data_IF_198463781955
#
_entry.id   IF_198463781955
#
_cell.length_a   1.000
_cell.length_b   1.000
_cell.length_c   1.000
_cell.angle_alpha   90.00
_cell.angle_beta   90.00
_cell.angle_gamma   90.00
#
_symmetry.space_group_name_H-M   'P 1'
#
loop_
_entity.id
_entity.type
_entity.pdbx_description
1 polymer ?
#
# COMPACT_ATOMS: atom_id res chain seq x y z
N UNK A 1 4.92 15.85 1.86
CA UNK A 1 4.25 15.53 0.19
C UNK A 1 5.19 14.85 -0.76
N UNK A 2 4.85 13.99 -1.33
CA UNK A 2 5.83 13.18 -2.49
C UNK A 2 4.55 13.01 -3.62
N UNK A 3 5.17 12.58 -4.66
CA UNK A 3 4.60 12.31 -5.95
C UNK A 3 5.43 10.64 -5.96
N UNK A 4 4.64 9.66 -6.22
CA UNK A 4 4.75 7.89 -6.10
C UNK A 4 4.68 7.99 -7.78
N UNK A 5 5.69 7.08 -7.95
CA UNK A 5 5.60 7.06 -9.20
C UNK A 5 5.99 5.44 -9.31
N UNK A 6 4.88 4.40 -10.09
CA UNK A 6 5.35 2.94 -9.29
C UNK A 6 4.40 2.57 -10.42
N UNK A 7 5.37 1.40 -11.42
CA UNK A 7 4.38 0.02 -12.20
C UNK A 7 4.11 -1.07 -11.04
N UNK A 8 3.38 -2.01 -11.97
CA UNK A 8 2.60 -2.57 -10.64
C UNK A 8 2.83 -3.89 -11.40
N UNK A 9 3.07 -5.95 -11.24
CA UNK A 9 2.78 -6.31 -12.47
C UNK A 9 1.80 -7.74 -11.13
N UNK A 10 1.45 -8.53 -12.27
CA UNK A 10 0.98 -9.51 -11.38
C UNK A 10 2.08 -10.83 -11.83
N UNK A 11 1.69 -11.71 -11.05
CA UNK A 11 2.89 -13.09 -10.74
C UNK A 11 2.30 -14.07 -11.07
N UNK A 12 3.00 -15.19 -11.48
CA UNK A 12 2.33 -16.95 -11.63
C UNK A 12 2.99 -17.52 -10.08
N UNK A 13 2.04 -17.44 -9.13
CA UNK A 13 2.63 -18.39 -8.22
C UNK A 13 3.11 -19.49 -8.08
N UNK A 14 3.06 -20.03 -9.66
CA UNK A 14 3.73 -21.60 -9.97
C UNK A 14 4.77 -21.79 -10.41
N UNK A 15 5.44 -20.71 -10.60
CA UNK A 15 6.74 -20.40 -11.32
C UNK A 15 7.34 -20.47 -9.74
N UNK A 16 9.25 -20.29 -10.39
CA UNK A 16 10.40 -19.78 -9.43
C UNK A 16 9.88 -18.78 -8.38
N UNK A 17 10.39 -18.62 -7.39
CA UNK A 17 10.04 -17.30 -6.97
C UNK A 17 11.45 -16.97 -6.31
N UNK A 18 12.08 -16.61 -6.92
CA UNK A 18 13.74 -16.14 -6.65
C UNK A 18 13.99 -14.61 -5.54
N UNK A 19 12.76 -13.96 -5.57
CA UNK A 19 12.51 -13.31 -4.37
C UNK A 19 12.52 -13.52 -3.02
N UNK A 20 12.01 -14.84 -2.84
CA UNK A 20 11.87 -15.40 -1.51
C UNK A 20 13.27 -15.71 -0.82
N UNK A 21 14.74 -15.59 -1.22
CA UNK A 21 15.59 -15.35 -0.62
C UNK A 21 16.41 -13.82 -0.09
N UNK A 22 15.53 -13.02 -0.64
CA UNK A 22 15.70 -11.36 -0.28
C UNK A 22 15.54 -11.35 1.39
N UNK A 23 15.41 -10.14 1.95
CA UNK A 23 14.75 -10.32 3.25
C UNK A 23 13.42 -9.38 3.11
N UNK A 24 12.68 -9.63 3.77
CA UNK A 24 11.28 -9.26 4.28
C UNK A 24 11.03 -8.91 5.36
N UNK A 25 9.71 -7.99 5.05
CA UNK A 25 8.59 -7.52 6.36
C UNK A 25 7.19 -7.98 6.38
N UNK A 26 6.69 -8.49 7.04
CA UNK A 26 5.04 -8.57 7.26
C UNK A 26 4.26 -7.43 7.37
N UNK A 27 3.77 -7.20 6.61
CA UNK A 27 2.84 -5.72 6.80
C UNK A 27 0.97 -6.04 7.17
N UNK A 28 1.07 -5.08 8.36
CA UNK A 28 -0.85 -5.45 8.63
C UNK A 28 -1.17 -3.69 7.92
N UNK A 29 -2.23 -3.74 7.17
CA UNK A 29 -2.48 -2.07 6.58
C UNK A 29 -4.47 -2.34 6.94
N UNK A 30 -4.73 -1.28 7.11
CA UNK A 30 -6.30 -1.01 7.13
C UNK A 30 -6.44 0.44 6.14
N UNK A 31 -7.74 0.25 6.32
CA UNK A 31 -8.42 1.86 5.32
C UNK A 31 -9.61 2.34 5.98
N UNK A 32 -9.02 3.68 5.94
CA UNK A 32 -10.50 4.61 7.10
C UNK A 32 -11.38 5.42 5.85
N UNK A 33 -12.13 5.44 6.36
CA UNK A 33 -13.10 5.69 5.60
C UNK A 33 -13.69 7.08 6.81
N UNK A 34 -14.04 8.53 6.46
CA UNK A 34 -14.17 10.03 7.45
C UNK A 34 -13.43 10.61 7.57
N UNK A 35 -12.19 10.08 7.90
CA UNK A 35 -11.13 11.24 8.13
C UNK A 35 -11.00 12.51 7.41
N UNK A 36 -11.10 13.68 8.81
CA UNK A 36 -11.24 15.10 8.36
C UNK A 36 -9.73 15.46 8.89
N UNK A 37 -9.53 16.66 7.92
CA UNK A 37 -8.87 17.64 8.55
C UNK A 37 -8.91 18.87 9.05
N UNK A 38 -9.08 19.35 10.07
CA UNK A 38 -9.75 20.52 10.72
C UNK A 38 -8.64 21.20 11.73
N UNK A 39 -7.86 22.57 11.22
CA UNK A 39 -7.13 23.65 12.40
C UNK A 39 -5.70 22.73 12.54
N UNK A 40 -5.13 22.15 11.38
CA UNK A 40 -3.80 21.94 11.38
C UNK A 40 -3.86 19.88 11.80
N UNK A 41 -5.40 19.37 12.18
CA UNK A 41 -5.61 18.15 12.66
C UNK A 41 -6.05 17.65 11.64
N UNK A 42 -5.04 16.04 11.55
CA UNK A 42 -5.92 14.86 10.42
C UNK A 42 -6.32 14.09 11.30
N UNK A 43 -8.19 13.88 11.70
CA UNK A 43 -8.61 13.58 12.48
C UNK A 43 -9.56 12.23 12.23
N UNK A 44 -9.70 11.06 12.94
CA UNK A 44 -10.72 9.99 12.50
C UNK A 44 -11.41 9.63 13.70
N UNK A 45 -12.43 9.31 13.92
CA UNK A 45 -13.65 8.87 15.18
C UNK A 45 -13.18 10.03 15.88
N UNK A 46 -12.99 11.18 15.68
CA UNK A 46 -12.81 11.99 17.17
C UNK A 46 -11.45 11.78 17.62
N UNK A 47 -10.59 11.29 17.27
CA UNK A 47 -9.39 11.35 17.79
C UNK A 47 -8.26 11.74 16.67
N UNK A 48 -7.63 12.63 17.03
CA UNK A 48 -6.37 13.05 16.37
C UNK A 48 -5.14 12.27 16.02
N UNK A 49 -5.40 11.75 14.86
CA UNK A 49 -4.05 10.86 14.02
C UNK A 49 -2.88 11.70 13.96
N UNK A 50 -2.58 12.42 13.34
CA UNK A 50 -1.43 13.31 13.10
C UNK A 50 -1.84 14.67 13.23
N UNK A 51 -0.50 15.34 13.31
CA UNK A 51 -0.84 16.97 12.49
C UNK A 51 -0.15 17.74 11.73
N UNK A 52 -0.38 18.05 10.45
CA UNK A 52 0.57 19.10 9.54
C UNK A 52 -0.30 20.04 9.46
N UNK A 53 0.49 21.29 9.03
CA UNK A 53 0.17 22.68 8.85
C UNK A 53 -0.20 22.88 7.36
N UNK A 54 -0.11 21.80 6.37
CA UNK A 54 -0.40 21.83 5.18
C UNK A 54 -1.40 20.72 4.86
N UNK A 55 -2.36 21.03 4.65
CA UNK A 55 -4.38 20.18 4.29
C UNK A 55 -3.57 19.63 2.96
N UNK A 56 -3.97 18.12 3.47
CA UNK A 56 -3.58 17.13 2.54
C UNK A 56 -4.91 17.35 1.23
N UNK A 57 -4.86 17.22 0.20
CA UNK A 57 -6.21 18.05 -0.70
C UNK A 57 -6.11 16.81 -1.91
N UNK A 58 -7.69 16.79 -2.15
CA UNK A 58 -7.97 15.50 -3.34
C UNK A 58 -7.73 14.31 -2.96
N UNK A 59 -7.90 13.66 -1.39
CA UNK A 59 -7.30 12.32 -1.00
C UNK A 59 -8.13 11.61 -1.08
N UNK A 60 -8.56 10.18 -2.13
CA UNK A 60 -9.22 9.24 -2.17
C UNK A 60 -8.82 8.64 -1.47
N UNK A 61 -7.80 8.47 -0.65
CA UNK A 61 -7.50 6.76 0.31
C UNK A 61 -6.63 7.43 1.09
N UNK A 62 -7.40 6.62 2.35
CA UNK A 62 -6.44 6.65 3.58
C UNK A 62 -6.04 5.61 4.18
N UNK A 63 -5.05 5.52 4.53
CA UNK A 63 -4.23 3.82 5.08
C UNK A 63 -3.70 4.17 6.59
N UNK A 64 -3.96 3.15 7.22
CA UNK A 64 -2.74 2.95 8.35
C UNK A 64 -1.95 1.34 8.15
N UNK A 65 -0.71 1.68 8.01
CA UNK A 65 -0.01 0.49 7.60
C UNK A 65 1.38 0.38 9.25
N UNK A 66 0.99 -1.25 9.28
CA UNK A 66 1.76 -1.59 10.36
C UNK A 66 2.85 -2.54 9.78
N UNK A 67 4.11 -2.16 10.80
CA UNK A 67 5.21 -3.03 10.68
C UNK A 67 5.94 -2.72 11.54
N UNK A 68 6.14 -4.38 12.10
CA UNK A 68 6.87 -4.51 13.45
C UNK A 68 6.32 -3.46 14.05
N UNK A 69 6.54 -2.16 15.34
CA UNK A 69 6.30 -1.67 16.10
C UNK A 69 6.22 0.26 15.63
N UNK A 70 6.24 0.05 14.42
CA UNK A 70 5.86 1.39 13.44
C UNK A 70 4.55 1.19 12.58
N UNK A 71 3.84 2.60 13.02
CA UNK A 71 2.75 2.84 12.04
C UNK A 71 2.55 3.73 11.06
N UNK A 72 2.63 4.08 10.13
CA UNK A 72 2.28 5.36 9.31
C UNK A 72 1.30 5.42 8.38
N UNK A 73 0.48 6.24 9.51
CA UNK A 73 -0.37 7.06 8.44
C UNK A 73 -0.61 7.61 6.91
N UNK A 74 -1.27 6.83 5.40
CA UNK A 74 -0.91 7.85 4.65
C UNK A 74 -1.86 8.05 3.75
N UNK A 75 -2.12 9.31 3.81
CA UNK A 75 -3.04 9.94 2.57
C UNK A 75 -2.74 9.46 0.91
N UNK A 76 -3.54 9.02 -0.18
CA UNK A 76 -2.85 9.02 -1.26
C UNK A 76 -4.11 9.77 -2.06
N UNK A 77 -3.75 10.78 -2.99
CA UNK A 77 -4.87 11.23 -4.18
C UNK A 77 -4.82 10.25 -5.26
N UNK A 78 -5.61 10.78 -5.78
CA UNK A 78 -6.21 9.90 -6.95
C UNK A 78 -4.86 9.86 -7.87
N UNK A 79 -4.93 8.52 -8.75
CA UNK A 79 -3.59 7.47 -9.34
C UNK A 79 -4.19 8.30 -10.72
N UNK A 80 -3.27 8.46 -11.50
CA UNK A 80 -2.94 8.68 -13.09
C UNK A 80 -1.97 8.28 -13.52
N UNK A 81 -1.86 6.92 -14.46
CA UNK A 81 -1.36 6.18 -14.74
C UNK A 81 -0.59 5.74 -13.85
N UNK A 82 0.55 5.68 -13.92
CA UNK A 82 1.77 5.21 -12.49
C UNK A 82 1.68 6.22 -11.40
N UNK A 83 1.29 7.30 -11.68
CA UNK A 83 1.76 9.08 -10.30
C UNK A 83 0.37 8.81 -9.55
N UNK A 84 0.61 9.17 -8.04
CA UNK A 84 -0.23 9.27 -7.15
C UNK A 84 0.33 10.82 -6.16
N UNK A 85 0.22 11.45 -5.72
CA UNK A 85 0.29 12.05 -4.73
C UNK A 85 0.01 11.49 -2.78
N UNK A 86 0.90 11.69 -2.44
CA UNK A 86 1.20 11.14 -1.29
C UNK A 86 2.07 11.75 0.04
N UNK A 87 1.18 11.56 1.02
CA UNK A 87 1.55 12.35 2.07
C UNK A 87 1.91 11.04 3.43
N UNK A 88 2.63 11.12 3.89
CA UNK A 88 2.74 10.00 5.32
C UNK A 88 3.18 10.74 6.70
N UNK A 89 2.56 10.27 7.73
CA UNK A 89 3.02 10.96 9.01
C UNK A 89 3.18 9.61 9.85
N UNK A 90 4.00 9.45 11.04
CA UNK A 90 4.16 8.31 11.71
C UNK A 90 3.49 8.50 12.98
N UNK A 91 2.35 7.31 13.43
CA UNK A 91 1.70 7.13 14.19
C UNK A 91 2.32 6.55 15.46
N UNK A 92 2.26 6.58 17.09
CA UNK A 92 2.46 5.91 18.12
C UNK A 92 2.00 4.54 18.02
N UNK A 93 2.19 3.36 18.13
CA UNK A 93 1.74 2.42 18.16
C UNK A 93 0.76 1.93 19.27
N UNK A 94 0.38 2.73 20.35
CA UNK A 94 0.03 2.95 21.59
C UNK A 94 -1.85 3.72 21.22
N UNK A 95 -1.46 4.37 20.14
CA UNK A 95 -2.84 5.56 19.49
C UNK A 95 -3.12 3.93 18.58
N UNK A 96 -2.51 3.61 17.82
CA UNK A 96 -2.72 2.57 16.84
C UNK A 96 -3.80 1.37 17.65
N UNK A 97 -3.06 1.15 18.22
CA UNK A 97 -4.04 0.04 19.33
C UNK A 97 -5.01 0.11 20.02
N UNK A 98 -4.96 1.73 20.28
CA UNK A 98 -6.40 2.11 21.03
C UNK A 98 -7.57 1.97 20.08
N UNK A 99 -7.65 2.32 18.78
CA UNK A 99 -8.42 2.85 17.59
C UNK A 99 -9.56 1.73 17.38
N UNK A 100 -10.47 1.69 17.06
CA UNK A 100 -11.53 0.83 16.70
C UNK A 100 -10.93 -0.06 15.11
N UNK A 101 -10.17 -0.68 14.97
CA UNK A 101 -9.58 -0.99 13.69
C UNK A 101 -10.27 -2.04 13.27
N UNK A 102 -10.49 -3.31 14.09
CA UNK A 102 -10.94 -4.80 13.91
C UNK A 102 -12.06 -4.83 12.42
N UNK A 103 -12.71 -4.10 12.34
CA UNK A 103 -13.95 -4.08 11.50
C UNK A 103 -13.52 -3.39 9.96
N UNK A 104 -12.46 -2.61 10.32
CA UNK A 104 -12.01 -1.82 8.25
C UNK A 104 -11.14 -2.91 7.23
N UNK A 105 -11.63 -2.73 6.31
CA UNK A 105 -11.17 -3.41 5.19
C UNK A 105 -9.64 -3.24 5.72
N UNK A 106 -9.24 -4.67 5.43
CA UNK A 106 -8.00 -4.30 5.59
C UNK A 106 -6.99 -6.08 4.47
N UNK A 107 -5.27 -5.90 4.68
CA UNK A 107 -4.78 -6.46 4.29
C UNK A 107 -3.67 -7.06 4.72
N UNK A 108 -3.21 -8.24 4.95
CA UNK A 108 -2.07 -8.97 5.28
C UNK A 108 -0.97 -9.25 4.16
N UNK A 109 0.17 -9.09 4.19
CA UNK A 109 0.89 -9.71 3.06
C UNK A 109 2.66 -10.00 3.31
N UNK A 110 2.89 -10.13 3.07
CA UNK A 110 4.78 -10.12 3.60
C UNK A 110 5.38 -9.93 1.97
N UNK A 111 6.14 -8.80 2.26
CA UNK A 111 6.95 -8.22 1.52
C UNK A 111 8.42 -8.37 1.39
N UNK A 112 8.95 -8.93 0.34
CA UNK A 112 9.90 -8.98 0.07
C UNK A 112 10.83 -8.05 -0.92
N UNK A 113 12.13 -7.46 -0.42
CA UNK A 113 12.53 -6.61 -1.31
C UNK A 113 13.95 -7.12 -2.10
N UNK A 114 13.72 -7.06 -3.52
CA UNK A 114 14.42 -7.75 -4.45
C UNK A 114 15.37 -6.85 -5.13
N UNK A 115 16.60 -6.94 -5.00
CA UNK A 115 16.93 -6.07 -6.35
C UNK A 115 17.81 -6.45 -7.80
N UNK A 116 17.20 -5.70 -8.57
CA UNK A 116 16.90 -5.95 -10.25
C UNK A 116 18.53 -5.84 -10.91
N UNK A 117 18.68 -6.36 -12.21
CA UNK A 117 19.67 -6.19 -12.60
C UNK A 117 20.41 -5.10 -12.65
N UNK A 118 19.52 -3.44 -12.91
CA UNK A 118 19.66 -2.53 -13.22
C UNK A 118 19.45 -1.88 -11.69
N UNK A 119 19.72 -2.65 -10.36
CA UNK A 119 19.95 -1.63 -9.22
C UNK A 119 18.34 -0.99 -8.79
N UNK A 120 17.66 -1.17 -9.44
CA UNK A 120 16.28 -0.95 -8.99
C UNK A 120 15.68 -2.01 -8.18
N UNK A 121 14.88 -1.26 -6.65
CA UNK A 121 14.75 -2.12 -5.71
C UNK A 121 12.65 -2.58 -6.37
N UNK A 122 12.67 -4.04 -6.02
CA UNK A 122 11.34 -4.59 -6.61
C UNK A 122 10.73 -4.94 -5.11
N UNK A 123 9.50 -4.45 -4.66
CA UNK A 123 8.91 -5.23 -4.10
C UNK A 123 7.84 -5.74 -4.32
N UNK A 124 7.94 -6.93 -3.58
CA UNK A 124 7.01 -8.38 -4.19
C UNK A 124 6.60 -8.43 -2.74
N UNK A 125 5.33 -8.69 -2.67
CA UNK A 125 4.38 -8.68 -2.13
C UNK A 125 3.29 -10.02 -2.09
N UNK A 126 3.26 -11.07 -1.29
CA UNK A 126 2.68 -12.17 -1.28
C UNK A 126 1.69 -12.07 0.06
N UNK A 127 0.56 -12.01 -0.39
CA UNK A 127 -0.81 -11.79 0.04
C UNK A 127 -0.94 -12.68 1.21
N UNK A 128 -1.44 -12.94 2.19
CA UNK A 128 -1.85 -13.56 3.21
C UNK A 128 -3.68 -13.86 3.34
N UNK A 129 -3.97 -14.85 4.31
CA UNK A 129 -5.49 -15.16 4.84
C UNK A 129 -6.46 -15.02 3.17
N UNK A 130 -7.38 -14.69 2.92
CA UNK A 130 -8.19 -14.60 1.85
C UNK A 130 -7.58 -13.98 0.67
N UNK A 131 -6.47 -13.82 0.41
CA UNK A 131 -5.93 -13.43 -0.66
C UNK A 131 -4.54 -14.48 -1.14
N UNK A 132 -4.69 -15.16 0.27
CA UNK A 132 -3.33 -16.22 -0.23
C UNK A 132 -3.14 -17.09 -1.51
N UNK A 133 -2.31 -16.90 -2.07
CA UNK A 133 -1.65 -17.24 -3.24
C UNK A 133 -1.61 -15.85 -4.19
N UNK A 134 -2.15 -14.78 -4.01
CA UNK A 134 -2.14 -13.35 -4.95
C UNK A 134 -0.68 -13.20 -4.46
N UNK A 135 0.02 -12.67 -5.38
CA UNK A 135 1.59 -11.99 -5.39
C UNK A 135 1.37 -11.15 -6.98
N UNK A 136 1.58 -9.54 -5.99
CA UNK A 136 2.26 -8.40 -6.90
C UNK A 136 3.42 -8.07 -6.61
N UNK A 137 3.84 -7.62 -7.80
CA UNK A 137 5.53 -7.32 -7.58
C UNK A 137 5.14 -5.52 -8.30
N UNK A 138 6.16 -4.27 -7.07
CA UNK A 138 6.16 -3.26 -7.71
C UNK A 138 7.61 -2.75 -7.56
N UNK A 139 7.84 -2.16 -8.54
CA UNK A 139 9.01 -1.16 -8.48
C UNK A 139 8.46 0.31 -8.74
N UNK A 140 9.51 1.53 -7.64
CA UNK A 140 9.18 3.06 -7.44
C UNK A 140 9.81 3.58 -8.48
N UNK A 141 9.45 4.37 -9.25
CA UNK A 141 10.44 5.00 -10.48
C UNK A 141 10.81 6.49 -9.91
N UNK A 142 11.46 7.08 -10.71
CA UNK A 142 11.99 8.39 -10.27
C UNK A 142 11.21 9.10 -11.70
N UNK A 143 10.98 8.87 -12.69
CA UNK A 143 10.00 9.15 -13.86
C UNK A 143 9.23 8.10 -14.56
N UNK A 144 8.07 8.43 -15.31
CA UNK A 144 7.05 7.91 -15.59
C UNK A 144 7.78 7.28 -17.32
N UNK A 145 9.13 8.25 -17.22
CA UNK A 145 9.68 7.56 -18.79
C UNK A 145 10.86 6.99 -18.28
N UNK A 146 10.95 6.43 -17.20
CA UNK A 146 12.18 5.45 -16.60
C UNK A 146 12.52 4.05 -17.31
N UNK A 147 13.39 4.00 -17.67
CA UNK A 147 14.06 2.78 -18.03
C UNK A 147 14.08 1.63 -16.90
N UNK A 148 13.12 0.37 -17.50
CA UNK A 148 13.42 -0.64 -16.13
C UNK A 148 13.32 -1.84 -16.62
N UNK A 149 14.41 -2.96 -16.45
CA UNK A 149 14.86 -4.06 -16.40
C UNK A 149 13.77 -5.15 -15.93
N UNK A 150 12.92 -5.36 -17.02
CA UNK A 150 12.01 -6.50 -16.23
C UNK A 150 12.76 -7.62 -15.95
N UNK A 151 12.12 -8.30 -14.42
CA UNK A 151 12.47 -9.70 -14.64
C UNK A 151 11.65 -10.48 -15.18
N UNK A 152 12.34 -11.59 -15.40
CA UNK A 152 11.52 -12.68 -16.56
C UNK A 152 10.58 -13.49 -15.68
N UNK A 153 10.33 -13.11 -14.29
CA UNK A 153 9.42 -13.92 -13.46
C UNK A 153 7.92 -12.92 -13.43
N UNK A 154 8.22 -11.54 -14.01
CA UNK A 154 6.91 -10.95 -14.48
C UNK A 154 5.93 -11.26 -14.73
N UNK A 155 4.51 -10.84 -14.66
CA UNK A 155 3.23 -11.50 -15.47
C UNK A 155 2.77 -10.23 -15.92
N UNK A 156 1.26 -9.66 -16.33
CA UNK A 156 0.65 -9.03 -16.45
C UNK A 156 0.64 -7.70 -16.19
N UNK A 157 0.63 -6.87 -16.50
CA UNK A 157 1.22 -5.51 -16.31
C UNK A 157 -0.04 -4.75 -15.43
N UNK A 158 -0.12 -4.64 -14.23
CA UNK A 158 -1.28 -3.90 -13.98
C UNK A 158 -1.40 -2.40 -13.35
N UNK A 159 -0.68 -1.57 -13.57
CA UNK A 159 -0.16 -0.35 -13.43
C UNK A 159 -1.74 0.80 -13.80
N UNK A 160 -2.38 0.43 -15.40
CA UNK A 160 -3.36 0.97 -15.89
C UNK A 160 -4.88 0.40 -15.31
N UNK A 161 -4.97 -0.72 -14.80
CA UNK A 161 -5.82 -1.54 -14.24
C UNK A 161 -6.44 -1.24 -13.32
N UNK A 162 -8.01 -0.91 -13.08
CA UNK A 162 -8.27 -0.44 -12.10
C UNK A 162 -8.62 -1.84 -10.90
N UNK A 163 -9.29 -1.90 -9.83
CA UNK A 163 -9.42 -2.64 -9.39
C UNK A 163 -8.39 -3.60 -8.24
N UNK A 164 -6.89 -3.48 -8.96
CA UNK A 164 -5.82 -4.38 -8.25
C UNK A 164 -5.07 -3.57 -7.32
N UNK A 165 -5.86 -2.04 -6.71
CA UNK A 165 -5.33 -1.69 -6.24
C UNK A 165 -5.53 -2.43 -4.65
N UNK A 166 -4.28 -2.50 -3.32
CA UNK A 166 -4.38 -3.05 -2.04
C UNK A 166 -6.08 -2.83 -1.51
N UNK A 167 -6.11 -0.99 -1.69
CA UNK A 167 -7.66 -0.62 -1.07
C UNK A 167 -8.95 -1.12 -1.67
N UNK A 168 -8.93 -1.70 -3.00
CA UNK A 168 -10.01 -2.36 -3.98
C UNK A 168 -9.73 -3.76 -3.48
N UNK A 169 -8.91 -4.32 -2.97
CA UNK A 169 -8.76 -6.07 -2.69
C UNK A 169 -9.31 -5.91 -1.38
N UNK A 170 -8.94 -5.15 -0.57
CA UNK A 170 -9.45 -5.35 0.61
C UNK A 170 -11.03 -5.06 0.75
N UNK A 171 -11.44 -3.77 0.08
CA UNK A 171 -12.83 -3.71 0.30
C UNK A 171 -13.61 -5.10 -0.55
N UNK A 172 -13.32 -5.20 -1.49
CA UNK A 172 -13.70 -6.85 -1.98
C UNK A 172 -13.86 -8.02 -1.09
N UNK A 173 -12.83 -8.05 -0.54
CA UNK A 173 -12.69 -9.20 0.90
C UNK A 173 -13.87 -8.68 2.22
N UNK A 174 -13.89 -7.57 2.57
CA UNK A 174 -14.96 -6.91 3.47
C UNK A 174 -16.26 -6.89 2.64
N UNK A 175 -16.65 -6.92 1.65
CA UNK A 175 -18.10 -7.28 0.78
C UNK A 175 -18.18 -8.73 1.13
N UNK A 176 -17.14 -9.26 0.57
CA UNK A 176 -17.63 -10.81 0.53
C UNK A 176 -17.53 -11.53 1.80
N UNK A 177 -17.68 -10.79 2.78
CA UNK A 177 -17.93 -11.62 4.22
C UNK A 177 -19.26 -11.03 4.50
N UNK A 178 -20.30 -10.11 4.28
CA UNK A 178 -21.54 -9.67 3.88
C UNK A 178 -22.51 -10.40 3.80
N UNK A 179 -22.06 -11.47 2.74
CA UNK A 179 -23.20 -12.47 2.07
C UNK A 179 -22.66 -13.59 2.72
#
# INVERSE_FOLDING_TARGET
MGVEIERRFLIDGREEKPWRTSDFVDIFQCYLSGVRYHDGEIMWNGVTLARDEIAPTNITTWRMRVVDNGVVLTAKGKRVGAMAEEFEWDIPIELFNSLPTSDLPSIKKRRYNWNGADGLLWEVDEFEDSLAGLIIAEVELDSVDQSVDLPPWLGMELTNLRGWSNASLSMMIKDSRLD
#
